data_IF_567059514298
#
_entry.id   IF_567059514298
#
_cell.length_a   1.000
_cell.length_b   1.000
_cell.length_c   1.000
_cell.angle_alpha   90.00
_cell.angle_beta   90.00
_cell.angle_gamma   90.00
#
_symmetry.space_group_name_H-M   'P 1'
#
loop_
_entity.id
_entity.type
_entity.pdbx_description
1 polymer ?
#
# COMPACT_ATOMS: atom_id res chain seq x y z
N UNK A 1 24.18 -6.32 -35.55
CA UNK A 1 23.57 -6.86 -35.30
C UNK A 1 23.37 -7.08 -33.23
N UNK A 2 24.52 -6.63 -32.75
CA UNK A 2 24.67 -6.58 -31.53
C UNK A 2 24.10 -5.58 -30.74
N UNK A 3 23.62 -4.68 -31.38
CA UNK A 3 23.16 -2.93 -31.19
C UNK A 3 21.89 -2.78 -30.95
N UNK A 4 21.12 -3.57 -32.04
CA UNK A 4 19.87 -3.79 -32.56
C UNK A 4 19.46 -4.65 -30.82
N UNK A 5 19.73 -5.74 -30.96
CA UNK A 5 19.58 -6.73 -29.49
C UNK A 5 19.59 -6.03 -28.48
N UNK A 6 20.48 -4.84 -28.69
CA UNK A 6 20.73 -3.94 -27.19
C UNK A 6 19.21 -2.81 -26.66
N UNK A 7 19.10 -2.38 -28.22
CA UNK A 7 18.16 -1.54 -28.24
C UNK A 7 16.47 -2.74 -27.59
N UNK A 8 15.92 -3.39 -28.18
CA UNK A 8 15.21 -4.34 -28.38
C UNK A 8 14.94 -4.70 -26.68
N UNK A 9 15.94 -5.17 -26.31
CA UNK A 9 16.05 -5.83 -24.77
C UNK A 9 15.66 -4.60 -23.84
N UNK A 10 16.24 -3.00 -24.27
CA UNK A 10 16.13 -2.27 -23.33
C UNK A 10 14.46 -1.52 -22.96
N UNK A 11 14.02 -1.81 -24.59
CA UNK A 11 12.33 -1.49 -24.58
C UNK A 11 11.66 -2.60 -23.96
N UNK A 12 12.20 -3.70 -24.03
CA UNK A 12 11.53 -4.72 -23.04
C UNK A 12 11.56 -5.23 -21.96
N UNK A 13 12.53 -4.51 -21.18
CA UNK A 13 12.62 -4.53 -19.86
C UNK A 13 11.76 -2.86 -19.56
N UNK A 14 11.70 -1.57 -19.65
CA UNK A 14 10.67 -0.68 -19.67
C UNK A 14 9.21 -0.60 -20.13
N UNK A 15 8.98 -1.56 -20.83
CA UNK A 15 7.70 -2.18 -20.83
C UNK A 15 7.45 -2.85 -20.03
N UNK A 16 7.80 -3.87 -19.31
CA UNK A 16 7.72 -4.77 -18.48
C UNK A 16 7.61 -4.21 -17.01
N UNK A 17 8.48 -3.05 -16.96
CA UNK A 17 8.63 -2.17 -15.58
C UNK A 17 7.29 -1.45 -15.56
N UNK A 18 6.51 -0.89 -16.56
CA UNK A 18 5.44 0.22 -16.73
C UNK A 18 4.07 -0.56 -16.35
N UNK A 19 4.29 -1.75 -16.95
CA UNK A 19 3.24 -2.82 -16.27
C UNK A 19 3.20 -3.14 -14.87
N UNK A 20 4.08 -3.67 -14.50
CA UNK A 20 4.79 -3.89 -13.24
C UNK A 20 4.20 -2.56 -11.94
N UNK A 21 4.48 -1.64 -12.49
CA UNK A 21 4.34 -0.43 -11.74
C UNK A 21 2.16 0.05 -11.96
N UNK A 22 2.34 -0.13 -12.80
CA UNK A 22 0.42 -0.38 -13.04
C UNK A 22 -0.13 -1.33 -12.85
N UNK A 23 -0.15 -2.64 -12.71
CA UNK A 23 -0.11 -3.59 -11.79
C UNK A 23 -0.41 -3.04 -10.35
N UNK A 24 0.76 -2.83 -9.44
CA UNK A 24 0.88 -2.26 -8.27
C UNK A 24 -0.20 -1.18 -8.00
N UNK A 25 -0.15 -0.20 -8.61
CA UNK A 25 -1.30 1.02 -8.34
C UNK A 25 -2.58 0.55 -8.41
N UNK A 26 -3.00 -0.86 -9.70
CA UNK A 26 -4.18 -1.48 -9.25
C UNK A 26 -4.62 -1.84 -8.01
N UNK A 27 -3.66 -2.74 -7.83
CA UNK A 27 -3.72 -3.70 -6.75
C UNK A 27 -3.89 -2.74 -5.38
N UNK A 28 -3.32 -1.70 -5.17
CA UNK A 28 -3.09 -0.57 -4.06
C UNK A 28 -4.98 0.10 -3.95
N UNK A 29 -5.20 0.57 -5.37
CA UNK A 29 -6.42 0.65 -5.11
C UNK A 29 -7.44 -0.02 -4.99
N UNK A 30 -7.40 -1.50 -5.80
CA UNK A 30 -8.25 -2.51 -5.42
C UNK A 30 -8.93 -2.76 -3.71
N UNK A 31 -7.12 -3.00 -3.12
CA UNK A 31 -7.49 -3.11 -1.66
C UNK A 31 -8.25 -2.29 -1.02
N UNK A 32 -8.40 -0.82 -0.90
CA UNK A 32 -8.87 -0.24 -0.71
C UNK A 32 -10.44 0.10 -0.68
N UNK A 33 -11.18 -0.44 -1.92
CA UNK A 33 -11.65 -0.27 -2.84
C UNK A 33 -12.75 -1.54 -2.48
N UNK A 34 -12.19 -2.39 -2.21
CA UNK A 34 -12.64 -3.91 -1.23
C UNK A 34 -12.78 -3.59 0.09
N UNK A 35 -12.53 -2.60 0.72
CA UNK A 35 -12.60 -2.29 2.18
C UNK A 35 -14.04 -1.98 2.67
N UNK A 36 -13.82 0.02 1.69
CA UNK A 36 -14.55 0.91 2.52
C UNK A 36 -16.25 0.79 2.48
N UNK A 37 -16.64 0.10 1.21
CA UNK A 37 -17.80 -0.25 1.56
C UNK A 37 -18.50 -1.36 2.34
N UNK A 38 -17.66 -2.24 3.21
CA UNK A 38 -17.81 -3.05 4.11
C UNK A 38 -17.56 -2.69 5.76
N UNK A 39 -16.78 -0.98 5.56
CA UNK A 39 -17.46 -0.32 6.76
C UNK A 39 -18.54 -0.55 7.79
N UNK A 40 -19.52 -0.25 7.12
CA UNK A 40 -20.97 -0.56 7.77
C UNK A 40 -21.60 -1.75 8.50
N UNK A 41 -21.03 -3.00 7.63
CA UNK A 41 -20.92 -4.43 8.25
C UNK A 41 -19.89 -4.26 9.31
N UNK A 42 -18.55 -3.85 9.29
CA UNK A 42 -17.81 -4.26 9.92
C UNK A 42 -17.92 -3.16 11.84
N UNK A 43 -18.48 -2.19 11.44
CA UNK A 43 -19.30 -1.16 12.83
C UNK A 43 -20.17 -2.40 13.45
N UNK A 44 -21.07 -2.65 12.46
CA UNK A 44 -22.41 -3.31 13.13
C UNK A 44 -21.70 -4.88 13.88
N UNK A 45 -21.14 -5.94 13.59
CA UNK A 45 -20.55 -6.50 14.30
C UNK A 45 -19.82 -6.45 15.14
N UNK A 46 -19.14 -5.32 14.88
CA UNK A 46 -17.74 -4.82 16.42
C UNK A 46 -19.00 -3.88 17.23
N UNK A 47 -20.03 -3.95 17.17
CA UNK A 47 -21.00 -3.11 18.29
C UNK A 47 -21.09 -1.64 18.31
N UNK A 48 -20.63 -0.85 17.62
CA UNK A 48 -19.84 0.13 17.50
C UNK A 48 -20.79 1.65 17.03
N UNK A 49 -20.48 2.42 17.80
CA UNK A 49 -21.32 3.66 17.10
C UNK A 49 -20.17 4.56 15.80
N UNK A 50 -21.55 4.50 14.97
CA UNK A 50 -20.40 6.32 14.14
C UNK A 50 -19.36 6.88 14.20
N UNK A 51 -19.71 7.56 15.50
CA UNK A 51 -18.74 8.08 15.76
C UNK A 51 -17.73 7.58 16.48
N UNK A 52 -17.85 6.47 16.99
CA UNK A 52 -16.80 5.64 17.55
C UNK A 52 -16.10 5.36 16.39
N UNK A 53 -16.10 4.97 14.98
CA UNK A 53 -15.91 4.13 13.72
C UNK A 53 -14.50 5.69 13.23
N UNK A 54 -15.46 7.12 13.96
CA UNK A 54 -14.72 7.92 13.06
C UNK A 54 -13.04 7.95 14.22
N UNK A 55 -13.47 7.73 15.41
CA UNK A 55 -12.34 8.18 16.33
C UNK A 55 -11.39 6.95 15.88
N UNK A 56 -11.61 5.16 15.46
CA UNK A 56 -11.04 4.38 15.30
C UNK A 56 -9.98 4.68 14.35
N UNK A 57 -10.61 4.93 12.68
CA UNK A 57 -10.16 5.77 12.16
C UNK A 57 -8.96 7.16 12.06
N UNK A 58 -9.71 8.01 12.95
CA UNK A 58 -8.70 8.89 13.25
C UNK A 58 -7.46 8.47 13.98
N UNK A 59 -7.05 8.06 14.82
CA UNK A 59 -6.20 6.92 15.41
C UNK A 59 -5.48 5.81 15.26
N UNK A 60 -6.13 5.67 13.57
CA UNK A 60 -5.02 4.79 12.53
C UNK A 60 -5.00 5.96 12.43
N UNK A 61 -5.05 7.23 11.62
CA UNK A 61 -4.66 7.63 10.89
C UNK A 61 -3.01 8.60 11.54
N UNK A 62 -2.55 8.80 12.66
CA UNK A 62 -1.73 8.80 13.48
C UNK A 62 -0.36 8.12 12.98
N UNK A 63 -1.11 6.67 13.02
CA UNK A 63 0.27 5.24 12.55
C UNK A 63 0.68 5.62 11.03
N UNK A 64 -0.07 6.18 10.45
CA UNK A 64 0.66 6.95 9.02
C UNK A 64 1.83 8.10 9.23
N UNK A 65 1.59 8.50 9.86
CA UNK A 65 2.52 10.04 10.19
C UNK A 65 3.70 9.03 10.47
N UNK A 66 3.88 8.18 11.54
CA UNK A 66 4.99 6.79 11.74
C UNK A 66 5.57 6.51 10.37
N UNK A 67 4.58 6.07 9.48
CA UNK A 67 4.92 5.04 8.53
C UNK A 67 5.94 6.63 7.28
N UNK A 68 5.31 7.71 7.74
CA UNK A 68 6.12 8.63 6.93
C UNK A 68 7.22 9.44 7.33
N UNK A 69 7.56 9.49 8.59
CA UNK A 69 8.49 9.93 9.37
C UNK A 69 9.69 8.53 8.94
N UNK A 70 9.22 7.50 8.82
CA UNK A 70 10.17 6.33 8.70
C UNK A 70 10.63 5.76 7.03
N UNK A 71 10.03 6.15 5.93
CA UNK A 71 9.56 5.91 4.91
C UNK A 71 11.24 6.07 4.08
N UNK A 72 11.61 7.12 4.19
CA UNK A 72 12.74 7.67 3.58
C UNK A 72 13.98 6.99 3.87
N UNK A 73 14.30 6.69 5.51
CA UNK A 73 15.35 5.81 6.11
C UNK A 73 15.04 4.04 5.40
N UNK A 74 14.22 3.88 5.56
CA UNK A 74 13.60 2.51 5.39
C UNK A 74 13.62 2.47 3.87
N UNK A 75 13.50 3.19 2.51
CA UNK A 75 13.60 2.91 1.14
C UNK A 75 15.35 3.15 0.98
N UNK A 76 15.90 4.33 1.75
CA UNK A 76 17.17 4.09 1.67
C UNK A 76 18.45 3.04 1.77
N UNK A 77 17.73 1.92 2.82
CA UNK A 77 18.33 1.12 3.60
C UNK A 77 17.91 -0.25 2.62
N UNK A 78 16.81 0.06 2.70
CA UNK A 78 16.25 -1.48 1.28
C UNK A 78 15.69 -1.26 0.07
N UNK A 79 15.57 -0.66 -0.05
CA UNK A 79 15.40 -0.38 -1.59
C UNK A 79 14.17 -0.24 -2.23
N UNK A 80 13.59 0.56 -3.22
CA UNK A 80 12.15 0.58 -3.02
C UNK A 80 11.12 -0.41 -3.55
N UNK A 81 11.72 -1.12 -4.34
CA UNK A 81 11.39 -3.10 -5.03
C UNK A 81 11.20 -3.45 -3.61
N UNK A 82 12.17 -3.77 -2.44
CA UNK A 82 11.77 -4.61 -1.67
C UNK A 82 10.47 -4.10 -0.64
N UNK A 83 11.30 -2.79 -0.24
CA UNK A 83 10.11 -2.22 0.44
C UNK A 83 8.75 -2.56 0.16
N UNK A 84 8.13 -2.12 -1.41
CA UNK A 84 6.63 -2.08 -1.88
C UNK A 84 6.19 -3.39 -1.43
N UNK A 85 7.25 -4.65 -2.30
CA UNK A 85 6.66 -6.19 -2.16
C UNK A 85 6.50 -6.56 -0.08
N UNK A 86 7.25 -5.97 0.20
CA UNK A 86 7.34 -6.67 1.85
C UNK A 86 6.12 -5.79 2.24
N UNK A 87 5.66 -4.38 1.84
CA UNK A 87 4.71 -3.66 2.73
C UNK A 87 3.80 -3.88 2.12
N UNK A 88 3.23 -4.10 0.52
CA UNK A 88 2.31 -4.93 0.88
C UNK A 88 1.37 -6.08 0.59
N UNK A 89 2.30 -6.91 1.15
CA UNK A 89 2.66 -7.79 1.76
C UNK A 89 1.46 -8.05 2.89
N UNK A 90 2.41 -6.93 3.80
CA UNK A 90 1.92 -6.69 5.59
C UNK A 90 0.29 -6.07 5.57
N UNK A 91 0.12 -5.27 4.60
CA UNK A 91 -0.96 -4.20 3.81
C UNK A 91 -2.02 -5.69 3.48
N UNK A 92 -1.64 -6.98 3.16
CA UNK A 92 -2.70 -7.20 2.75
C UNK A 92 -3.16 -8.48 3.45
N UNK A 93 -2.22 -8.58 4.83
CA UNK A 93 -2.63 -9.21 6.02
C UNK A 93 -3.27 -8.65 7.15
N UNK A 94 -2.97 -7.07 6.75
CA UNK A 94 -3.96 -5.86 7.92
C UNK A 94 -4.91 -5.81 7.05
N UNK A 95 -5.40 -6.17 5.80
CA UNK A 95 -6.52 -6.27 5.25
C UNK A 95 -7.49 -7.35 5.94
N UNK A 96 -6.87 -8.16 5.99
CA UNK A 96 -7.35 -9.86 6.60
C UNK A 96 -7.91 -9.51 7.53
N UNK A 97 -7.15 -8.66 8.67
CA UNK A 97 -7.32 -8.81 10.35
C UNK A 97 -8.74 -7.45 10.35
N UNK A 98 -8.63 -6.53 9.23
CA UNK A 98 -9.59 -5.35 9.41
C UNK A 98 -11.26 -6.26 9.01
N UNK A 99 -10.72 -6.62 8.16
CA UNK A 99 -12.22 -7.75 7.47
C UNK A 99 -12.74 -8.88 8.71
N UNK A 100 -11.49 -9.67 9.36
CA UNK A 100 -12.39 -10.19 10.17
C UNK A 100 -12.30 -9.87 11.56
N UNK A 101 -12.38 -8.47 11.93
CA UNK A 101 -12.10 -8.02 13.13
C UNK A 101 -13.89 -8.28 14.26
N UNK A 102 -13.72 -8.92 15.36
CA UNK A 102 -14.53 -9.13 16.34
C UNK A 102 -14.56 -8.11 17.53
N UNK A 103 -13.96 -7.33 17.42
CA UNK A 103 -13.72 -6.42 18.44
C UNK A 103 -13.14 -4.95 17.80
N UNK A 104 -13.16 -3.80 18.85
CA UNK A 104 -13.12 -2.43 18.25
C UNK A 104 -11.03 -2.14 18.52
N UNK A 105 -10.82 -3.17 19.17
CA UNK A 105 -8.82 -3.37 19.01
C UNK A 105 -8.51 -4.24 17.80
N UNK A 106 -9.04 -4.99 17.36
CA UNK A 106 -8.51 -5.66 16.89
C UNK A 106 -8.42 -5.17 15.28
N UNK A 107 -9.96 -4.40 15.49
CA UNK A 107 -9.97 -3.30 13.93
C UNK A 107 -9.29 -2.57 13.95
N UNK A 108 -8.98 -1.33 14.73
CA UNK A 108 -7.91 -0.19 15.16
C UNK A 108 -6.72 -1.22 14.77
N UNK A 109 -6.16 -2.12 15.84
CA UNK A 109 -4.88 -2.68 15.00
C UNK A 109 -4.23 -2.78 13.76
N UNK A 110 -5.66 -3.82 13.35
CA UNK A 110 -5.45 -3.54 11.76
C UNK A 110 -4.94 -2.86 10.91
N UNK A 111 -6.25 -1.37 11.13
CA UNK A 111 -6.05 -0.35 10.15
C UNK A 111 -5.04 0.23 10.39
N UNK A 112 -4.29 0.57 12.02
CA UNK A 112 -2.98 1.34 12.16
C UNK A 112 -1.96 0.27 10.89
N UNK A 113 -1.91 -0.90 11.07
CA UNK A 113 -0.97 -1.52 10.51
C UNK A 113 -1.58 -1.48 8.88
N UNK A 114 -2.49 -1.41 8.51
CA UNK A 114 -3.26 -0.71 7.18
C UNK A 114 -2.00 0.45 6.26
N UNK A 115 -2.34 1.19 7.30
CA UNK A 115 -2.28 2.78 6.67
C UNK A 115 -1.08 3.02 7.24
N UNK A 116 -0.25 2.37 8.06
CA UNK A 116 1.57 2.90 8.53
C UNK A 116 2.26 1.89 6.96
N UNK A 117 2.05 0.78 6.79
CA UNK A 117 2.51 0.39 5.64
C UNK A 117 2.50 0.78 4.08
N UNK A 118 0.71 1.08 4.09
CA UNK A 118 0.07 1.66 3.09
C UNK A 118 1.37 2.71 2.41
N UNK A 119 1.80 4.24 3.68
CA UNK A 119 3.11 4.45 3.12
C UNK A 119 3.80 4.19 2.92
N UNK A 120 4.32 3.25 2.97
CA UNK A 120 5.77 2.52 2.29
C UNK A 120 5.68 2.13 0.88
N UNK A 121 3.94 1.30 0.64
CA UNK A 121 3.78 1.06 -0.59
C UNK A 121 3.65 1.96 -1.31
N UNK A 122 2.88 3.07 -0.87
CA UNK A 122 3.14 4.35 -1.94
C UNK A 122 4.08 5.05 -2.40
N UNK A 123 4.53 5.61 -1.53
CA UNK A 123 6.12 6.12 -1.63
C UNK A 123 6.74 5.63 -2.60
N UNK A 124 6.95 4.04 -2.22
CA UNK A 124 8.09 3.46 -3.12
C UNK A 124 7.32 3.13 -4.41
N UNK A 125 6.08 3.14 -5.07
CA UNK A 125 5.60 3.18 -5.80
C UNK A 125 5.59 4.10 -6.93
N UNK A 126 5.53 5.17 -6.23
CA UNK A 126 5.63 6.36 -6.89
C UNK A 126 6.87 7.16 -7.84
N UNK A 127 7.84 6.70 -6.62
CA UNK A 127 8.85 6.82 -7.00
C UNK A 127 9.53 5.97 -8.35
N UNK A 128 8.89 4.53 -8.22
CA UNK A 128 8.97 3.94 -9.66
C UNK A 128 8.65 4.34 -10.94
N UNK A 129 7.01 4.75 -10.39
CA UNK A 129 6.55 5.56 -11.90
C UNK A 129 7.14 7.29 -12.18
N UNK A 130 7.66 7.57 -10.94
CA UNK A 130 8.23 8.95 -11.68
C UNK A 130 9.82 8.60 -12.28
N UNK A 131 10.43 7.53 -11.63
CA UNK A 131 11.76 7.44 -12.25
C UNK A 131 11.67 6.49 -14.10
N UNK A 132 10.53 6.12 -14.31
CA UNK A 132 9.87 5.62 -15.27
C UNK A 132 9.39 6.52 -16.13
N UNK A 133 9.16 7.80 -15.43
CA UNK A 133 8.78 8.71 -16.29
C UNK A 133 9.67 9.62 -16.79
N UNK A 134 10.48 9.84 -16.22
CA UNK A 134 11.59 10.48 -16.71
C UNK A 134 13.05 9.83 -17.33
N UNK A 135 12.32 8.70 -17.99
CA UNK A 135 13.07 7.90 -19.36
C UNK A 135 12.51 8.19 -20.65
N UNK A 136 11.33 8.58 -20.74
CA UNK A 136 10.57 9.08 -21.77
C UNK A 136 11.03 10.41 -22.18
#
# INVERSE_FOLDING_TARGET
>A
MSTERSASAYSAVHSRALKSVAVQFFVNGALFASFVPRLPEIRDRIEVSVSTIGVLLSLAGLSGLLGSAAVGHVIGRFGTRRVMLSASAVVSGCLAVVGLARSPALFVVGLMGMIAFDVLVDVAMNMQGSWLSALR
#
